data_IF_064222243013
#
_entry.id   IF_064222243013
#
_cell.length_a   1.000
_cell.length_b   1.000
_cell.length_c   1.000
_cell.angle_alpha   90.00
_cell.angle_beta   90.00
_cell.angle_gamma   90.00
#
_symmetry.space_group_name_H-M   'P 1'
#
loop_
_entity.id
_entity.type
_entity.pdbx_description
1 polymer ?
#
# COMPACT_ATOMS: atom_id res chain seq x y z
N UNK A 1 9.49 -67.43 -35.42
CA UNK A 1 8.81 -66.31 -35.15
C UNK A 1 8.35 -65.68 -33.47
N UNK A 2 9.75 -65.60 -32.60
CA UNK A 2 9.59 -65.73 -30.92
C UNK A 2 9.95 -64.20 -30.76
N UNK A 3 11.00 -64.14 -31.54
CA UNK A 3 11.64 -62.78 -30.81
C UNK A 3 10.94 -61.29 -30.89
N UNK A 4 9.93 -60.98 -31.05
CA UNK A 4 9.33 -59.73 -31.37
C UNK A 4 8.32 -59.17 -30.44
N UNK A 5 7.56 -60.18 -29.99
CA UNK A 5 6.74 -59.95 -28.48
C UNK A 5 7.45 -59.30 -27.39
N UNK A 6 8.98 -59.37 -27.03
CA UNK A 6 9.58 -59.21 -25.85
C UNK A 6 9.91 -57.58 -25.33
N UNK A 7 10.22 -56.73 -27.13
CA UNK A 7 10.56 -55.60 -27.03
C UNK A 7 9.40 -54.68 -26.50
N UNK A 8 8.27 -55.26 -27.07
CA UNK A 8 7.08 -54.05 -26.91
C UNK A 8 6.75 -53.82 -25.37
N UNK A 9 6.97 -54.52 -24.27
CA UNK A 9 6.48 -54.41 -23.05
C UNK A 9 7.37 -54.10 -22.47
N UNK A 10 9.01 -53.60 -22.81
CA UNK A 10 10.12 -52.88 -22.14
C UNK A 10 9.98 -51.25 -22.34
N UNK A 11 9.40 -51.40 -23.55
CA UNK A 11 9.03 -50.01 -23.95
C UNK A 11 7.62 -49.28 -23.58
N UNK A 12 6.52 -50.18 -23.36
CA UNK A 12 5.06 -49.40 -22.84
C UNK A 12 5.55 -49.52 -21.35
N UNK A 13 6.44 -50.42 -20.58
CA UNK A 13 6.73 -50.21 -18.74
C UNK A 13 7.56 -48.52 -18.91
N UNK A 14 8.66 -48.52 -19.29
CA UNK A 14 9.48 -47.10 -19.74
C UNK A 14 8.13 -45.83 -19.76
N UNK A 15 7.69 -46.26 -20.95
CA UNK A 15 6.63 -44.76 -21.22
C UNK A 15 5.65 -44.90 -20.01
N UNK A 16 5.35 -45.59 -19.34
CA UNK A 16 3.92 -45.97 -18.05
C UNK A 16 4.89 -45.44 -16.92
N UNK A 17 6.57 -45.59 -16.83
CA UNK A 17 7.12 -44.86 -15.18
C UNK A 17 7.45 -43.35 -16.24
N UNK A 18 7.44 -42.87 -17.36
CA UNK A 18 7.91 -41.80 -17.56
C UNK A 18 6.72 -40.76 -17.62
N UNK A 19 5.49 -41.39 -17.61
CA UNK A 19 4.10 -40.70 -17.53
C UNK A 19 3.56 -40.55 -16.25
N UNK A 20 3.84 -42.01 -15.33
CA UNK A 20 3.95 -41.65 -14.02
C UNK A 20 4.26 -39.98 -13.33
N UNK A 21 5.81 -40.23 -13.64
CA UNK A 21 6.94 -39.36 -13.13
C UNK A 21 7.02 -38.13 -13.66
N UNK A 22 6.25 -37.72 -14.60
CA UNK A 22 5.64 -36.45 -15.10
C UNK A 22 4.35 -36.32 -14.79
N UNK A 23 3.65 -37.04 -14.29
CA UNK A 23 2.54 -36.53 -13.93
C UNK A 23 2.56 -36.39 -12.01
N UNK A 24 3.52 -37.30 -11.81
CA UNK A 24 3.56 -37.00 -10.43
C UNK A 24 4.83 -35.00 -9.89
N UNK A 25 5.33 -34.90 -11.16
CA UNK A 25 6.19 -34.12 -10.94
C UNK A 25 5.30 -33.21 -11.11
N UNK A 26 4.51 -33.09 -12.06
CA UNK A 26 3.62 -31.64 -12.23
C UNK A 26 2.63 -31.65 -11.22
N UNK A 27 2.21 -32.48 -10.42
CA UNK A 27 0.93 -32.62 -9.26
C UNK A 27 1.94 -31.76 -8.32
N UNK A 28 3.10 -32.34 -7.73
CA UNK A 28 3.77 -31.66 -6.87
C UNK A 28 4.30 -30.19 -7.07
N UNK A 29 4.49 -29.93 -8.26
CA UNK A 29 4.66 -28.90 -8.76
C UNK A 29 3.53 -27.70 -8.96
N UNK A 30 2.65 -28.16 -8.73
CA UNK A 30 0.90 -27.53 -8.83
C UNK A 30 0.78 -27.14 -7.13
N UNK A 31 1.20 -28.54 -6.56
CA UNK A 31 1.04 -27.96 -4.84
C UNK A 31 1.62 -27.21 -4.35
N UNK A 32 3.10 -27.20 -4.86
CA UNK A 32 3.91 -26.27 -4.37
C UNK A 32 3.63 -24.76 -4.99
N UNK A 33 3.48 -24.35 -5.78
CA UNK A 33 2.53 -23.13 -6.27
C UNK A 33 1.44 -22.78 -5.72
N UNK A 34 0.01 -23.78 -5.62
CA UNK A 34 -1.01 -23.17 -4.69
C UNK A 34 -0.52 -22.76 -3.84
N UNK A 35 0.34 -23.70 -3.40
CA UNK A 35 0.84 -23.33 -1.67
C UNK A 35 1.51 -22.69 -1.12
N UNK A 36 2.53 -21.97 -1.87
CA UNK A 36 3.58 -21.01 -1.43
C UNK A 36 3.44 -20.17 -2.31
N UNK A 37 3.32 -20.16 -3.52
CA UNK A 37 2.91 -19.05 -4.46
C UNK A 37 1.77 -18.37 -4.95
N UNK A 38 1.01 -18.17 -4.03
CA UNK A 38 0.40 -17.16 -3.62
C UNK A 38 0.96 -15.52 -3.34
N UNK A 39 0.55 -14.59 -3.77
CA UNK A 39 0.43 -13.70 -3.35
C UNK A 39 -0.73 -12.54 -3.39
N UNK A 40 -0.63 -12.00 -2.01
CA UNK A 40 -1.90 -10.94 -1.74
C UNK A 40 -1.44 -9.83 -0.86
N UNK A 41 -2.21 -8.44 -1.00
CA UNK A 41 -1.87 -7.46 -0.33
C UNK A 41 -2.83 -6.31 -0.22
N UNK A 42 -2.41 -5.05 0.20
CA UNK A 42 -2.88 -3.81 -0.51
C UNK A 42 -1.80 -2.70 -0.54
N UNK A 43 -3.01 -2.31 -1.43
CA UNK A 43 -1.80 -1.35 -2.11
C UNK A 43 -3.17 0.13 -1.87
N UNK A 44 -2.06 1.15 -1.43
CA UNK A 44 -2.61 2.64 -1.47
C UNK A 44 -2.37 3.61 -2.91
N UNK A 45 -3.43 4.23 -3.24
CA UNK A 45 -3.12 5.20 -4.37
C UNK A 45 -3.38 6.77 -3.57
N UNK A 46 -1.90 7.75 -3.80
CA UNK A 46 -2.49 9.25 -2.96
C UNK A 46 -2.90 10.04 -3.70
N UNK A 47 -2.66 9.85 -5.43
CA UNK A 47 -3.52 10.80 -6.27
C UNK A 47 -4.65 10.72 -6.08
N UNK A 48 -5.37 8.51 -5.99
CA UNK A 48 -7.07 8.55 -5.50
C UNK A 48 -7.74 8.81 -4.21
N UNK A 49 -6.55 9.04 -3.61
CA UNK A 49 -6.60 8.83 -1.82
C UNK A 49 -7.36 7.30 -1.72
N UNK A 50 -6.57 6.15 -2.28
CA UNK A 50 -7.84 5.29 -2.48
C UNK A 50 -7.01 3.48 -2.29
N UNK A 51 -7.86 2.73 -1.45
CA UNK A 51 -7.37 1.70 -1.11
C UNK A 51 -7.62 0.53 -2.55
N UNK A 52 -6.80 -0.54 -2.78
CA UNK A 52 -7.02 -1.74 -3.43
C UNK A 52 -6.41 -3.07 -2.91
N UNK A 53 -6.98 -4.17 -2.76
CA UNK A 53 -6.64 -5.25 -2.79
C UNK A 53 -6.05 -5.93 -3.99
N UNK A 54 -4.88 -6.69 -3.73
CA UNK A 54 -4.24 -7.39 -4.94
C UNK A 54 -4.44 -8.90 -4.84
N UNK A 55 -4.38 -10.03 -5.88
CA UNK A 55 -3.67 -10.79 -5.88
C UNK A 55 -3.23 -11.50 -6.78
N UNK A 56 -1.71 -12.29 -7.30
CA UNK A 56 -1.40 -13.35 -8.17
C UNK A 56 -0.94 -14.87 -7.82
N UNK A 57 -0.37 -15.18 -8.73
CA UNK A 57 0.14 -17.27 -8.15
C UNK A 57 1.83 -16.73 -8.73
N UNK A 58 3.03 -16.91 -7.73
CA UNK A 58 4.25 -17.02 -8.28
C UNK A 58 4.88 -18.11 -8.40
N UNK A 59 6.13 -18.40 -9.08
CA UNK A 59 6.80 -19.68 -8.95
C UNK A 59 7.80 -19.19 -7.97
N UNK A 60 7.72 -19.97 -6.28
CA UNK A 60 8.19 -19.39 -5.14
C UNK A 60 9.22 -19.13 -4.85
N UNK A 61 10.54 -20.00 -5.52
CA UNK A 61 12.06 -19.97 -5.51
C UNK A 61 12.47 -19.11 -6.44
N UNK A 62 11.62 -18.80 -7.68
CA UNK A 62 12.25 -17.85 -8.83
C UNK A 62 11.51 -16.09 -8.63
N UNK A 63 10.35 -16.37 -7.48
CA UNK A 63 9.94 -15.30 -7.67
C UNK A 63 8.43 -14.89 -8.95
N UNK A 64 8.64 -16.04 -10.21
CA UNK A 64 8.14 -15.57 -11.31
C UNK A 64 6.97 -15.61 -11.63
N UNK A 65 6.19 -14.22 -11.47
CA UNK A 65 4.70 -14.33 -11.42
C UNK A 65 4.40 -14.73 -12.66
N UNK A 66 3.14 -15.78 -12.65
CA UNK A 66 2.69 -16.68 -13.56
C UNK A 66 1.11 -16.25 -13.76
N UNK A 67 0.38 -15.36 -12.72
CA UNK A 67 -0.82 -15.50 -13.04
C UNK A 67 -1.23 -13.77 -13.13
N UNK A 68 -1.81 -12.95 -14.35
CA UNK A 68 -2.26 -11.39 -13.92
C UNK A 68 -2.01 -11.44 -12.77
N UNK A 69 -2.11 -10.06 -12.12
CA UNK A 69 -2.58 -9.29 -11.33
C UNK A 69 -4.02 -9.31 -10.99
N UNK A 70 -5.19 -9.39 -10.23
CA UNK A 70 -6.39 -9.25 -10.10
C UNK A 70 -6.47 -8.25 -8.90
N UNK A 71 -7.23 -7.64 -8.86
CA UNK A 71 -7.47 -6.31 -8.19
C UNK A 71 -8.85 -6.13 -7.45
N UNK A 72 -8.94 -5.96 -6.37
CA UNK A 72 -10.50 -5.59 -6.16
C UNK A 72 -10.46 -3.95 -4.77
N UNK A 73 -11.36 -3.51 -5.65
CA UNK A 73 -11.36 -2.42 -4.66
C UNK A 73 -12.35 -2.10 -3.14
N UNK A 74 -12.26 -3.04 -2.03
CA UNK A 74 -12.92 -2.79 -1.33
C UNK A 74 -13.79 -1.71 -0.56
N UNK A 75 -14.97 -1.63 -0.37
CA UNK A 75 -15.09 0.10 0.52
C UNK A 75 -14.54 0.31 1.54
N UNK A 76 -14.51 1.49 1.56
CA UNK A 76 -13.68 2.47 2.74
C UNK A 76 -14.09 3.32 3.22
N UNK A 77 -15.43 3.44 4.43
CA UNK A 77 -16.15 4.55 4.64
C UNK A 77 -15.14 5.52 4.90
N UNK A 78 -14.30 5.60 5.08
CA UNK A 78 -13.74 7.36 5.53
C UNK A 78 -12.97 7.57 4.21
N UNK A 79 -12.19 6.86 3.24
CA UNK A 79 -11.82 7.53 2.03
C UNK A 79 -12.92 7.87 1.13
N UNK A 80 -14.28 6.89 0.93
CA UNK A 80 -15.24 7.20 0.24
C UNK A 80 -15.80 8.70 0.54
N UNK A 81 -16.01 9.05 2.10
CA UNK A 81 -16.37 9.92 2.50
C UNK A 81 -15.91 11.18 2.09
N UNK A 82 -14.52 11.41 2.25
CA UNK A 82 -13.79 12.38 1.46
C UNK A 82 -13.17 12.26 0.39
N UNK A 83 -13.70 11.50 -0.28
CA UNK A 83 -14.23 11.61 -2.27
C UNK A 83 -15.21 12.18 -2.63
N UNK A 84 -16.16 11.58 -1.99
CA UNK A 84 -17.86 11.93 -2.06
C UNK A 84 -17.83 13.31 -1.51
N UNK A 85 -17.05 13.43 -0.32
CA UNK A 85 -17.84 15.01 -0.13
C UNK A 85 -16.83 16.29 -0.63
N UNK A 86 -15.65 15.84 -2.03
CA UNK A 86 -15.10 16.72 -1.95
C UNK A 86 -13.99 17.59 -1.38
N UNK A 87 -14.01 16.32 -0.48
CA UNK A 87 -12.63 17.54 0.46
C UNK A 87 -11.29 17.11 0.01
N UNK A 88 -11.48 16.43 -0.30
CA UNK A 88 -9.95 15.50 -1.51
C UNK A 88 -10.30 15.72 -2.87
N UNK A 89 -9.82 15.96 -3.78
CA UNK A 89 -9.66 16.11 -5.10
C UNK A 89 -9.05 15.02 -5.78
N UNK A 90 -9.70 13.82 -6.27
CA UNK A 90 -8.69 12.87 -6.87
C UNK A 90 -7.83 13.77 -8.21
N UNK A 91 -6.39 13.51 -8.01
CA UNK A 91 -5.59 13.53 -9.21
C UNK A 91 -5.62 13.11 -10.63
N UNK A 92 -5.71 14.04 -11.64
CA UNK A 92 -6.21 13.60 -13.10
C UNK A 92 -4.88 12.70 -13.70
N UNK A 93 -3.67 12.68 -13.34
CA UNK A 93 -2.44 12.08 -13.86
C UNK A 93 -1.48 10.93 -13.58
N UNK A 94 -1.43 10.88 -12.40
CA UNK A 94 -0.40 9.52 -12.52
C UNK A 94 -1.41 8.47 -11.25
N UNK A 95 -1.28 7.39 -11.92
CA UNK A 95 -2.43 6.24 -11.20
C UNK A 95 -0.97 5.42 -9.77
N UNK A 96 -0.14 6.19 -8.97
CA UNK A 96 0.65 5.89 -7.91
C UNK A 96 -0.22 4.66 -7.71
N UNK A 97 0.65 3.81 -7.28
CA UNK A 97 0.31 3.01 -5.65
C UNK A 97 1.56 2.55 -4.89
N UNK A 98 1.11 2.67 -3.78
CA UNK A 98 2.20 2.74 -2.67
C UNK A 98 1.75 1.23 -1.93
N UNK A 99 2.91 0.44 -1.86
CA UNK A 99 2.35 -0.97 -0.85
C UNK A 99 2.14 -0.33 0.59
N UNK A 100 1.10 -0.83 0.81
CA UNK A 100 0.64 -1.17 2.37
C UNK A 100 1.23 -2.18 2.90
N UNK A 101 0.88 -3.50 2.50
CA UNK A 101 0.80 -4.85 2.77
C UNK A 101 1.22 -5.84 1.50
N UNK A 102 1.95 -7.03 1.93
CA UNK A 102 2.09 -7.92 0.94
C UNK A 102 3.07 -9.08 1.54
N UNK A 103 1.66 -10.33 1.13
CA UNK A 103 1.94 -11.56 2.01
C UNK A 103 2.46 -12.28 0.99
N UNK A 104 3.27 -13.06 1.16
CA UNK A 104 3.91 -14.50 0.17
C UNK A 104 4.13 -15.13 1.26
N UNK A 105 3.12 -16.42 1.13
CA UNK A 105 3.85 -17.57 1.78
C UNK A 105 3.38 -17.15 3.25
N UNK A 106 4.60 -17.28 4.56
CA UNK A 106 4.98 -17.23 5.53
C UNK A 106 5.06 -15.85 5.70
N UNK A 107 5.63 -14.99 4.47
CA UNK A 107 6.21 -13.59 4.68
C UNK A 107 5.37 -12.57 4.45
N UNK A 108 5.38 -11.51 5.82
CA UNK A 108 4.39 -10.27 5.70
C UNK A 108 5.41 -9.72 5.70
N UNK A 109 5.46 -8.09 4.08
CA UNK A 109 6.27 -7.15 4.24
C UNK A 109 5.12 -6.24 3.94
N UNK A 110 5.88 -5.10 5.56
CA UNK A 110 4.91 -3.96 4.93
C UNK A 110 5.64 -2.28 4.51
N UNK A 111 4.54 -1.81 3.68
CA UNK A 111 5.14 -0.47 2.73
C UNK A 111 5.07 0.64 4.25
N UNK A 112 5.58 1.64 3.44
CA UNK A 112 5.38 3.06 4.41
C UNK A 112 3.74 3.88 4.37
N UNK A 113 3.03 2.94 3.54
CA UNK A 113 1.38 3.82 3.60
C UNK A 113 0.78 3.18 4.28
N UNK A 114 1.29 1.88 5.20
CA UNK A 114 0.68 1.15 5.92
C UNK A 114 0.61 2.23 7.46
N UNK A 115 1.27 2.90 7.40
CA UNK A 115 1.11 4.24 8.35
C UNK A 115 -0.01 4.97 8.54
N UNK A 116 -0.48 5.48 7.05
CA UNK A 116 -1.66 6.35 6.95
C UNK A 116 -2.83 5.38 6.95
N UNK A 117 -2.69 3.83 6.42
CA UNK A 117 -3.69 3.16 6.23
C UNK A 117 -4.40 2.64 8.24
N UNK A 118 -3.54 2.59 8.86
CA UNK A 118 -3.63 2.26 9.89
C UNK A 118 -4.29 3.33 10.90
N UNK A 119 -3.88 4.76 10.64
CA UNK A 119 -4.37 5.84 11.04
C UNK A 119 -6.13 6.05 10.73
N UNK A 120 -6.16 5.68 9.28
CA UNK A 120 -7.76 5.71 8.65
C UNK A 120 -8.21 4.33 9.29
N UNK A 121 -7.85 3.36 9.57
CA UNK A 121 -8.49 2.82 10.47
C UNK A 121 -8.66 2.46 11.45
N UNK A 122 -8.13 3.34 12.18
CA UNK A 122 -8.28 3.67 13.67
C UNK A 122 -9.72 3.33 14.14
N UNK A 123 -10.18 2.78 15.38
CA UNK A 123 -11.65 2.67 15.64
C UNK A 123 -11.40 3.72 17.05
N UNK A 124 -13.06 4.02 17.49
CA UNK A 124 -13.06 4.41 18.63
C UNK A 124 -13.75 3.61 19.64
N UNK A 125 -13.70 3.56 20.82
CA UNK A 125 -14.24 2.52 22.16
C UNK A 125 -15.36 2.22 21.80
N UNK A 126 -16.57 3.09 20.48
CA UNK A 126 -17.64 2.31 20.42
C UNK A 126 -17.68 1.63 19.16
N UNK A 127 -16.09 1.33 18.79
CA UNK A 127 -16.41 0.37 17.03
C UNK A 127 -16.55 1.33 15.88
N UNK A 128 -16.89 2.43 15.60
CA UNK A 128 -16.60 3.38 15.02
C UNK A 128 -15.34 4.10 14.25
N UNK A 129 -15.23 4.40 13.08
CA UNK A 129 -14.18 5.16 12.44
C UNK A 129 -13.83 6.08 13.23
N UNK A 130 -12.32 6.38 13.91
CA UNK A 130 -12.54 7.69 14.76
C UNK A 130 -12.32 8.99 13.73
N UNK A 131 -11.29 8.83 12.58
CA UNK A 131 -11.19 9.74 12.19
C UNK A 131 -12.44 10.23 10.69
N UNK A 132 -13.27 9.15 10.50
CA UNK A 132 -14.62 9.75 9.85
C UNK A 132 -15.28 10.58 10.94
N UNK A 133 -15.16 9.96 12.13
CA UNK A 133 -16.24 10.84 13.21
C UNK A 133 -15.76 11.90 13.43
N UNK A 134 -14.68 12.42 13.61
CA UNK A 134 -13.56 13.45 13.78
C UNK A 134 -14.11 14.77 12.57
N UNK A 135 -13.76 14.01 11.24
CA UNK A 135 -13.79 14.41 10.02
C UNK A 135 -15.71 14.62 9.92
N UNK A 136 -16.63 14.26 10.81
CA UNK A 136 -17.93 14.44 10.22
C UNK A 136 -18.85 15.37 11.14
N UNK A 137 -17.32 15.55 12.54
CA UNK A 137 -17.85 16.45 13.32
C UNK A 137 -18.03 18.23 13.01
N UNK A 138 -18.82 18.59 13.49
CA UNK A 138 -19.06 20.33 12.87
C UNK A 138 -18.30 21.07 14.04
N UNK A 139 -17.57 20.71 14.89
CA UNK A 139 -16.32 21.17 15.82
C UNK A 139 -14.68 21.76 14.88
N UNK A 140 -15.12 20.41 13.90
CA UNK A 140 -13.71 20.26 13.13
C UNK A 140 -14.02 21.25 11.92
N UNK A 141 -15.02 21.54 11.25
CA UNK A 141 -15.39 21.91 10.12
C UNK A 141 -14.79 22.70 9.32
N UNK A 142 -13.72 23.47 10.40
CA UNK A 142 -12.92 24.29 9.32
C UNK A 142 -11.22 23.65 9.64
N UNK A 143 -10.89 22.71 9.85
CA UNK A 143 -9.76 22.11 10.12
C UNK A 143 -9.82 20.88 8.90
N UNK A 144 -11.07 20.52 9.07
CA UNK A 144 -10.82 19.02 8.21
C UNK A 144 -10.32 19.82 6.56
N UNK A 145 -10.18 20.09 5.55
CA UNK A 145 -9.69 21.16 4.51
C UNK A 145 -7.99 21.04 4.35
N UNK A 146 -7.84 22.06 5.52
CA UNK A 146 -6.16 22.15 5.84
C UNK A 146 -5.52 20.63 5.89
N UNK A 147 -6.26 19.79 7.09
CA UNK A 147 -5.89 18.57 7.79
C UNK A 147 -5.74 17.62 6.38
N UNK A 148 -6.90 17.26 5.82
CA UNK A 148 -6.53 16.21 4.82
C UNK A 148 -6.02 16.60 3.30
N UNK A 149 -5.89 18.03 3.18
CA UNK A 149 -4.95 18.11 2.46
C UNK A 149 -3.24 18.01 2.65
N UNK A 150 -2.82 18.38 3.84
CA UNK A 150 -1.56 18.01 4.56
C UNK A 150 -1.42 16.63 4.19
N UNK A 151 -1.31 15.91 4.51
CA UNK A 151 -2.01 14.16 4.45
C UNK A 151 -1.88 13.80 3.47
N UNK A 152 -2.68 14.29 2.42
CA UNK A 152 -2.82 14.45 1.34
C UNK A 152 -1.36 14.45 0.27
N UNK A 153 -0.75 15.81 0.61
CA UNK A 153 0.15 16.42 0.02
C UNK A 153 1.32 15.31 0.57
N UNK A 154 1.54 15.01 1.87
CA UNK A 154 2.57 13.98 2.57
C UNK A 154 2.46 12.45 1.80
N UNK A 155 1.29 12.33 1.46
CA UNK A 155 1.19 10.74 0.63
C UNK A 155 1.50 10.94 -0.49
N UNK A 156 1.55 12.20 -1.59
CA UNK A 156 2.31 12.53 -2.64
C UNK A 156 3.74 12.46 -2.79
N UNK A 157 4.19 13.40 -2.14
CA UNK A 157 5.95 12.99 -1.47
C UNK A 157 6.08 11.39 -1.08
N UNK A 158 5.37 10.98 -0.60
CA UNK A 158 5.97 9.44 -0.36
C UNK A 158 6.47 9.50 1.30
N UNK A 159 5.97 10.81 1.74
CA UNK A 159 6.20 11.28 3.50
C UNK A 159 5.54 10.57 4.38
N UNK A 160 5.36 9.38 4.21
CA UNK A 160 4.37 8.93 5.22
C UNK A 160 4.85 8.93 6.64
N UNK A 161 6.00 9.00 6.99
CA UNK A 161 6.78 9.06 8.44
C UNK A 161 6.46 10.69 8.60
N UNK A 162 5.86 11.49 8.23
CA UNK A 162 5.13 12.55 8.99
C UNK A 162 3.69 12.93 9.00
N UNK A 163 3.00 12.07 9.07
CA UNK A 163 1.63 11.54 9.15
C UNK A 163 0.95 11.45 10.51
N UNK A 164 2.16 10.70 11.41
CA UNK A 164 1.64 10.80 12.91
C UNK A 164 1.32 11.81 13.42
N UNK A 165 2.48 12.85 13.04
CA UNK A 165 2.52 13.83 13.65
C UNK A 165 1.27 15.08 13.21
N UNK A 166 0.69 15.02 12.13
CA UNK A 166 -0.60 15.40 11.92
C UNK A 166 -1.54 14.87 12.44
N UNK A 167 -1.66 13.46 12.94
CA UNK A 167 -2.83 13.37 13.48
C UNK A 167 -2.56 14.11 14.98
N UNK A 168 -1.60 13.76 15.46
CA UNK A 168 -1.39 14.21 17.25
C UNK A 168 -2.03 15.88 16.66
N UNK A 169 -1.54 16.53 15.42
CA UNK A 169 -2.03 18.15 15.89
C UNK A 169 -3.55 17.94 15.90
N UNK A 170 -4.03 17.48 15.02
CA UNK A 170 -5.67 17.36 14.81
C UNK A 170 -6.50 16.74 16.09
N UNK A 171 -5.50 15.82 17.20
CA UNK A 171 -5.78 15.66 18.27
C UNK A 171 -5.57 16.86 19.56
N UNK A 172 -4.77 17.66 19.09
CA UNK A 172 -4.44 18.63 20.48
C UNK A 172 -5.04 20.31 20.17
N UNK A 173 -5.01 20.55 18.88
CA UNK A 173 -5.26 21.98 18.32
C UNK A 173 -6.97 22.12 18.36
N UNK A 174 -7.41 22.47 19.89
CA UNK A 174 -9.12 22.92 19.42
C UNK A 174 -9.09 24.18 19.32
N UNK A 175 -8.34 25.52 18.84
CA UNK A 175 -8.65 26.75 18.20
C UNK A 175 -8.57 26.04 16.84
N UNK A 176 -9.06 26.52 15.63
CA UNK A 176 -9.11 26.27 14.24
C UNK A 176 -8.40 27.51 13.67
N UNK A 177 -7.76 28.13 13.86
CA UNK A 177 -6.81 29.78 13.38
C UNK A 177 -5.97 28.90 13.82
N UNK A 178 -5.38 28.36 15.09
CA UNK A 178 -3.98 28.28 15.68
C UNK A 178 -3.72 26.64 14.54
N UNK A 179 -4.63 25.98 14.12
CA UNK A 179 -4.43 24.14 13.82
C UNK A 179 -3.98 24.32 12.29
N UNK A 180 -4.29 25.49 11.55
CA UNK A 180 -3.54 25.73 10.27
C UNK A 180 -2.16 25.76 10.53
N UNK A 181 -1.80 26.98 11.73
CA UNK A 181 -0.19 27.53 11.57
C UNK A 181 0.71 26.34 12.26
N UNK A 182 0.07 25.46 12.97
CA UNK A 182 1.14 24.54 13.77
C UNK A 182 1.01 23.50 12.99
N UNK A 183 -0.21 22.94 12.12
CA UNK A 183 -0.30 21.64 10.86
C UNK A 183 0.88 21.98 10.05
N UNK A 184 1.15 23.71 9.45
CA UNK A 184 2.27 24.14 8.50
C UNK A 184 4.02 24.11 9.32
N UNK A 185 4.13 24.39 10.22
CA UNK A 185 5.31 24.41 11.27
C UNK A 185 5.64 22.51 11.32
N UNK A 186 4.49 22.49 12.12
CA UNK A 186 4.42 20.45 11.83
C UNK A 186 5.37 19.77 10.68
N UNK A 187 4.61 20.21 9.54
CA UNK A 187 4.55 20.01 7.96
C UNK A 187 6.43 20.55 8.10
N UNK A 188 6.61 21.94 8.07
CA UNK A 188 7.57 22.11 7.79
C UNK A 188 9.08 21.59 8.04
N UNK A 189 8.38 21.32 9.44
CA UNK A 189 9.77 20.68 10.45
C UNK A 189 9.95 19.25 9.71
N UNK A 190 8.76 17.95 9.61
CA UNK A 190 9.30 17.03 9.31
C UNK A 190 9.56 16.73 8.02
N UNK A 191 9.51 18.03 6.79
CA UNK A 191 10.22 17.74 5.41
C UNK A 191 11.55 18.11 5.48
N UNK A 192 11.95 19.21 6.36
CA UNK A 192 12.97 20.06 6.22
C UNK A 192 14.19 18.67 7.39
N UNK A 193 13.54 18.18 8.58
CA UNK A 193 14.74 17.18 9.30
C UNK A 193 14.68 15.85 7.68
N UNK A 194 13.59 15.61 7.17
CA UNK A 194 13.97 14.26 6.26
C UNK A 194 14.91 14.46 5.14
N UNK A 195 14.48 15.54 4.61
CA UNK A 195 15.82 16.59 3.11
C UNK A 195 16.75 15.86 3.97
N UNK A 196 17.28 16.23 4.56
CA UNK A 196 18.79 16.28 5.73
C UNK A 196 19.03 15.07 5.19
N UNK A 197 18.30 14.49 5.48
CA UNK A 197 18.71 12.92 6.50
C UNK A 197 18.74 11.93 4.98
N UNK A 198 17.99 12.46 3.96
CA UNK A 198 17.75 11.94 2.24
C UNK A 198 19.39 12.56 1.55
N UNK A 199 19.64 13.89 1.99
CA UNK A 199 20.94 14.34 1.36
C UNK A 199 22.48 13.99 2.01
N UNK A 200 22.22 13.18 3.24
CA UNK A 200 23.41 12.51 3.81
C UNK A 200 23.39 11.37 3.23
N UNK A 201 22.46 10.19 2.63
CA UNK A 201 23.02 9.54 2.37
C UNK A 201 22.92 9.49 0.48
N UNK A 202 23.24 10.60 0.34
CA UNK A 202 23.47 10.98 -1.36
C UNK A 202 22.05 10.47 -2.48
N UNK A 203 20.76 10.72 -1.45
CA UNK A 203 19.42 10.62 -2.54
C UNK A 203 19.23 12.21 -2.56
N UNK A 204 19.65 12.84 -3.54
CA UNK A 204 19.48 14.65 -3.40
C UNK A 204 17.86 14.66 -4.44
N UNK A 205 17.35 13.95 -5.33
CA UNK A 205 16.14 14.12 -5.67
C UNK A 205 15.17 14.15 -4.57
N UNK A 206 15.12 12.96 -3.83
CA UNK A 206 14.11 12.82 -2.44
C UNK A 206 14.24 14.46 -1.66
N UNK A 207 15.57 14.39 -1.30
CA UNK A 207 15.59 15.56 -0.81
C UNK A 207 14.90 17.01 -1.59
N UNK A 208 15.56 17.40 -2.95
CA UNK A 208 15.27 18.37 -3.12
C UNK A 208 13.41 18.35 -2.97
N UNK A 209 12.89 17.48 -3.04
CA UNK A 209 11.57 17.43 -3.22
C UNK A 209 11.06 17.97 -1.86
N UNK A 210 11.45 17.02 -1.05
CA UNK A 210 11.10 17.46 0.59
C UNK A 210 11.72 18.70 0.95
N UNK A 211 12.61 19.44 0.39
CA UNK A 211 13.21 20.77 0.90
C UNK A 211 12.11 21.74 -0.19
N UNK A 212 11.94 21.80 -1.41
CA UNK A 212 10.89 22.44 -1.70
C UNK A 212 9.40 22.27 -1.31
N UNK A 213 8.65 21.28 -0.81
CA UNK A 213 7.46 20.97 -0.06
C UNK A 213 7.79 21.89 1.45
N UNK A 214 9.40 21.80 2.39
CA UNK A 214 9.68 22.49 3.16
C UNK A 214 9.26 24.06 3.12
N UNK A 215 9.91 24.57 1.99
CA UNK A 215 9.68 25.94 1.88
C UNK A 215 8.12 26.57 1.54
N UNK A 216 7.34 25.84 0.50
CA UNK A 216 5.89 26.08 0.16
C UNK A 216 5.30 26.35 1.77
N UNK A 217 5.30 25.55 2.44
CA UNK A 217 4.71 25.68 3.94
C UNK A 217 5.15 27.44 4.76
N UNK A 218 5.86 28.24 4.07
CA UNK A 218 6.36 29.27 4.53
C UNK A 218 5.74 30.60 4.09
N UNK A 219 5.35 29.99 2.67
CA UNK A 219 4.98 31.38 1.73
C UNK A 219 3.46 31.73 1.73
N UNK A 220 2.47 31.28 2.60
CA UNK A 220 0.97 31.59 2.66
C UNK A 220 0.38 31.55 4.23
#
# INVERSE_FOLDING_TARGET
MSSIRKRTGSVVRRALYILTAVLTFAGLFSFLVFSFGRVDGTEFSPDRFSRRDFTYYQIPIFKLQITPVVRSNPAHDLEDYLSNEKILLPGKTDDRWDPVNTFSGAAQIDGDAKILCNYLDTRNEAGGFLWLDWTKDEKNKKKIRPFWSAIHQAAKLNAYFAIPSFFEVAKQTRNAEAFETELRSVAKQQYFDAATDYESVNQSDTAEKLFAAARKQEIE
#
